data_IF_612201422610
#
_entry.id   IF_612201422610
#
_cell.length_a   1.000
_cell.length_b   1.000
_cell.length_c   1.000
_cell.angle_alpha   90.00
_cell.angle_beta   90.00
_cell.angle_gamma   90.00
#
_symmetry.space_group_name_H-M   'P 1'
#
loop_
_entity.id
_entity.type
_entity.pdbx_description
1 polymer ?
#
# COMPACT_ATOMS: atom_id res chain seq x y z
N UNK A 1 -5.17 28.73 35.00
CA UNK A 1 -6.02 27.80 34.06
C UNK A 1 -6.40 28.28 32.82
N UNK A 2 -5.99 28.80 31.54
CA UNK A 2 -6.35 28.99 30.74
C UNK A 2 -7.29 28.10 29.95
N UNK A 3 -8.92 28.35 29.69
CA UNK A 3 -9.42 27.60 29.01
C UNK A 3 -9.41 28.14 27.42
N UNK A 4 -8.48 26.90 26.36
CA UNK A 4 -8.09 27.70 25.31
C UNK A 4 -9.24 27.43 24.21
N UNK A 5 -9.49 28.88 23.96
CA UNK A 5 -10.89 28.93 22.54
C UNK A 5 -11.65 27.76 22.26
N UNK A 6 -12.88 27.65 22.82
CA UNK A 6 -13.72 26.55 22.93
C UNK A 6 -15.04 27.40 22.28
N UNK A 7 -15.16 28.28 21.96
CA UNK A 7 -16.33 29.00 21.56
C UNK A 7 -15.92 30.34 20.18
N UNK A 8 -16.08 29.95 19.03
CA UNK A 8 -15.88 30.46 17.96
C UNK A 8 -14.52 30.36 16.51
N UNK A 9 -13.00 29.01 17.01
CA UNK A 9 -12.71 28.96 16.30
C UNK A 9 -12.85 27.97 15.11
N UNK A 10 -13.31 27.09 15.33
CA UNK A 10 -13.79 26.00 14.49
C UNK A 10 -14.54 26.22 12.98
N UNK A 11 -14.73 27.76 12.88
CA UNK A 11 -15.09 28.08 11.20
C UNK A 11 -13.96 28.33 10.94
N UNK A 12 -13.10 29.32 11.72
CA UNK A 12 -11.97 30.02 10.55
C UNK A 12 -10.95 28.93 10.39
N UNK A 13 -10.81 27.67 11.15
CA UNK A 13 -10.00 26.39 11.05
C UNK A 13 -10.47 25.52 10.19
N UNK A 14 -11.62 25.19 9.56
CA UNK A 14 -12.62 24.60 8.63
C UNK A 14 -12.62 25.41 7.41
N UNK A 15 -12.41 27.15 7.06
CA UNK A 15 -12.14 27.50 6.29
C UNK A 15 -10.43 27.56 5.67
N UNK A 16 -10.08 27.46 7.06
CA UNK A 16 -8.39 27.95 6.56
C UNK A 16 -7.98 25.76 5.94
N UNK A 17 -8.41 25.03 6.56
CA UNK A 17 -7.93 23.89 6.40
C UNK A 17 -8.87 23.11 5.10
N UNK A 18 -9.78 23.65 4.86
CA UNK A 18 -11.22 22.93 3.69
C UNK A 18 -10.25 22.45 2.56
N UNK A 19 -9.52 23.14 2.15
CA UNK A 19 -8.68 22.64 0.79
C UNK A 19 -7.74 21.67 0.71
N UNK A 20 -7.73 20.94 2.17
CA UNK A 20 -6.60 20.32 2.67
C UNK A 20 -7.09 19.38 2.94
N UNK A 21 -6.00 17.50 2.24
CA UNK A 21 -6.86 16.66 2.81
C UNK A 21 -6.60 16.17 4.11
N UNK A 22 -7.90 15.79 4.60
CA UNK A 22 -7.35 15.57 6.19
C UNK A 22 -6.38 14.42 6.80
N UNK A 23 -6.04 14.49 8.09
CA UNK A 23 -5.49 13.17 8.54
C UNK A 23 -5.87 11.96 8.04
N UNK A 24 -6.98 11.95 8.68
CA UNK A 24 -8.19 10.29 8.38
C UNK A 24 -8.00 10.10 6.71
N UNK A 25 -8.43 10.88 5.66
CA UNK A 25 -8.41 10.79 4.02
C UNK A 25 -6.61 10.21 3.70
N UNK A 26 -5.83 10.59 3.94
CA UNK A 26 -4.22 10.82 4.28
C UNK A 26 -3.86 8.96 4.62
N UNK A 27 -4.28 9.21 5.95
CA UNK A 27 -4.22 7.67 6.23
C UNK A 27 -4.69 6.60 5.62
N UNK A 28 -6.17 6.86 4.85
CA UNK A 28 -7.13 5.98 4.24
C UNK A 28 -6.06 5.52 2.71
N UNK A 29 -6.05 6.45 2.43
CA UNK A 29 -5.15 6.83 0.85
C UNK A 29 -3.74 6.15 0.89
N UNK A 30 -3.24 6.16 2.28
CA UNK A 30 -1.51 5.33 2.06
C UNK A 30 -1.73 4.26 2.25
N UNK A 31 -3.09 3.47 2.89
CA UNK A 31 -3.66 2.07 3.04
C UNK A 31 -3.61 1.77 1.96
N UNK A 32 -4.28 2.22 0.56
CA UNK A 32 -4.78 1.75 -0.58
C UNK A 32 -3.97 1.82 -1.45
N UNK A 33 -2.77 2.58 -0.75
CA UNK A 33 -1.53 2.76 -1.95
C UNK A 33 0.05 1.57 -1.19
N UNK A 34 -0.27 1.25 0.13
CA UNK A 34 0.27 0.12 0.44
C UNK A 34 -0.18 -1.40 0.03
N UNK A 35 -1.84 -1.19 0.40
CA UNK A 35 -2.52 -2.81 -0.57
C UNK A 35 -2.11 -3.09 -2.07
N UNK A 36 -2.18 -1.75 -2.43
CA UNK A 36 -1.84 -1.82 -4.07
C UNK A 36 -0.59 -2.03 -3.83
N UNK A 37 0.54 -1.61 -3.36
CA UNK A 37 1.89 -2.25 -3.51
C UNK A 37 2.34 -3.54 -3.08
N UNK A 38 1.77 -4.18 -2.25
CA UNK A 38 1.78 -5.11 -1.90
C UNK A 38 1.33 -5.92 -2.79
N UNK A 39 0.34 -6.16 -3.59
CA UNK A 39 -0.29 -6.71 -4.24
C UNK A 39 0.91 -7.27 -5.26
N UNK A 40 1.50 -5.93 -6.45
CA UNK A 40 2.38 -6.11 -6.88
C UNK A 40 3.51 -6.68 -6.55
N UNK A 41 3.86 -6.93 -5.36
CA UNK A 41 4.97 -7.30 -4.61
C UNK A 41 4.60 -9.10 -4.87
N UNK A 42 3.78 -9.43 -4.14
CA UNK A 42 3.11 -10.80 -4.14
C UNK A 42 3.27 -11.08 -5.33
N UNK A 43 2.24 -10.81 -6.62
CA UNK A 43 2.39 -10.78 -8.00
C UNK A 43 3.83 -11.49 -8.67
N UNK A 44 5.04 -10.87 -8.87
CA UNK A 44 6.32 -10.31 -8.78
C UNK A 44 7.24 -11.77 -8.10
N UNK A 45 6.78 -12.33 -6.55
CA UNK A 45 6.75 -13.37 -6.21
C UNK A 45 6.29 -14.53 -6.57
N UNK A 46 4.92 -14.84 -7.10
CA UNK A 46 4.79 -15.91 -7.78
C UNK A 46 5.44 -16.21 -9.06
N UNK A 47 5.36 -14.51 -9.89
CA UNK A 47 6.54 -14.86 -11.32
C UNK A 47 7.33 -15.14 -11.04
N UNK A 48 8.39 -15.18 -10.30
CA UNK A 48 9.91 -15.88 -9.82
C UNK A 48 9.48 -17.17 -9.33
N UNK A 49 8.45 -17.14 -8.50
CA UNK A 49 8.51 -19.03 -8.32
C UNK A 49 8.15 -19.98 -9.11
N UNK A 50 7.06 -19.25 -10.04
CA UNK A 50 6.77 -20.37 -10.94
C UNK A 50 8.15 -20.34 -12.25
N UNK A 51 8.81 -19.77 -12.88
CA UNK A 51 10.00 -19.44 -13.21
C UNK A 51 11.02 -20.25 -12.76
N UNK A 52 11.24 -20.09 -10.96
CA UNK A 52 12.36 -21.25 -10.75
C UNK A 52 11.23 -22.76 -11.09
N UNK A 53 10.30 -23.13 -10.85
CA UNK A 53 9.49 -24.34 -10.80
C UNK A 53 9.78 -24.57 -12.11
N UNK A 54 9.57 -23.70 -13.28
CA UNK A 54 9.98 -24.25 -14.48
C UNK A 54 11.21 -24.78 -14.85
N UNK A 55 11.92 -24.06 -14.09
CA UNK A 55 13.89 -24.48 -14.61
C UNK A 55 14.23 -25.52 -13.87
N UNK A 56 13.54 -25.93 -12.97
CA UNK A 56 13.90 -27.34 -11.90
C UNK A 56 13.38 -28.44 -12.80
N UNK A 57 11.90 -28.47 -13.61
CA UNK A 57 11.07 -29.12 -14.24
C UNK A 57 12.32 -29.65 -15.66
N UNK A 58 12.18 -28.12 -16.13
CA UNK A 58 13.08 -28.36 -17.58
C UNK A 58 15.23 -29.45 -17.29
N UNK A 59 15.55 -29.21 -16.16
CA UNK A 59 16.15 -29.34 -15.69
C UNK A 59 16.35 -31.24 -15.16
N UNK A 60 14.97 -31.46 -14.73
CA UNK A 60 14.97 -32.70 -14.28
C UNK A 60 14.22 -33.47 -15.68
N UNK A 61 13.87 -33.22 -16.40
CA UNK A 61 13.41 -33.54 -17.59
C UNK A 61 14.61 -34.27 -18.46
N UNK A 62 15.36 -33.31 -18.63
CA UNK A 62 16.88 -33.43 -19.35
C UNK A 62 17.82 -34.77 -18.50
N UNK A 63 17.63 -35.39 -17.07
CA UNK A 63 17.91 -35.99 -16.73
C UNK A 63 16.95 -37.20 -16.64
N UNK A 64 15.88 -37.25 -17.11
CA UNK A 64 15.13 -38.82 -16.98
C UNK A 64 15.12 -39.02 -18.61
N UNK A 65 15.29 -38.32 -19.69
CA UNK A 65 15.57 -38.91 -21.07
C UNK A 65 16.44 -38.94 -21.91
N UNK A 66 17.64 -39.67 -20.74
CA UNK A 66 19.06 -40.19 -21.16
C UNK A 66 18.82 -41.74 -20.50
#
# INVERSE_FOLDING_TARGET
MAFFGLIGNDRDLAQQYSDRESASEKAARKRREGHHRNARAADRQGQAWEAFERSRQDRGGWWRTR
#
